data_IF_653889746115
#
_entry.id   IF_653889746115
#
_cell.length_a   1.000
_cell.length_b   1.000
_cell.length_c   1.000
_cell.angle_alpha   90.00
_cell.angle_beta   90.00
_cell.angle_gamma   90.00
#
_symmetry.space_group_name_H-M   'P 1'
#
loop_
_entity.id
_entity.type
_entity.pdbx_description
1 polymer ?
#
# COMPACT_ATOMS: atom_id res chain seq x y z
N UNK A 1 -18.21 1.84 -9.48
CA UNK A 1 -17.59 0.71 -9.09
C UNK A 1 -16.51 1.77 -8.81
N UNK A 2 -15.51 1.45 -7.95
CA UNK A 2 -14.54 2.08 -7.55
C UNK A 2 -13.47 1.56 -8.24
N UNK A 3 -12.53 2.28 -8.80
CA UNK A 3 -11.51 1.46 -9.28
C UNK A 3 -10.45 1.11 -8.75
N UNK A 4 -9.86 0.07 -9.30
CA UNK A 4 -8.47 -0.43 -8.78
C UNK A 4 -7.57 0.16 -8.58
N UNK A 5 -6.78 0.45 -6.88
CA UNK A 5 -5.82 1.53 -6.69
C UNK A 5 -4.84 1.11 -7.36
N UNK A 6 -3.64 1.72 -8.28
CA UNK A 6 -2.45 1.53 -8.47
C UNK A 6 -1.61 1.58 -8.37
N UNK A 7 -1.11 0.91 -7.80
CA UNK A 7 1.16 1.18 -7.14
C UNK A 7 2.08 1.68 -8.28
N UNK A 8 2.26 2.76 -8.30
CA UNK A 8 3.42 2.58 -8.97
C UNK A 8 4.66 2.15 -8.74
N UNK A 9 5.52 1.37 -9.37
CA UNK A 9 6.84 0.86 -9.09
C UNK A 9 8.23 1.44 -7.94
N UNK A 10 8.48 0.13 -6.66
CA UNK A 10 9.37 0.92 -6.16
C UNK A 10 10.51 0.64 -6.45
N UNK A 11 11.67 1.34 -6.34
CA UNK A 11 12.60 1.73 -6.39
C UNK A 11 13.73 0.82 -5.68
N UNK A 12 14.89 0.75 -6.23
CA UNK A 12 16.13 -0.01 -4.96
C UNK A 12 16.34 0.64 -3.59
N UNK A 13 16.45 0.37 -2.39
CA UNK A 13 16.19 0.58 -1.13
C UNK A 13 15.23 -0.28 -0.25
N UNK A 14 14.90 0.80 0.59
CA UNK A 14 13.60 -0.19 1.94
C UNK A 14 12.68 0.40 0.95
N UNK A 15 11.86 -1.15 0.74
CA UNK A 15 10.74 -1.56 -0.11
C UNK A 15 9.34 -1.12 1.08
N UNK A 16 10.18 -1.80 2.50
CA UNK A 16 8.63 -1.11 3.35
C UNK A 16 8.43 0.31 4.08
N UNK A 17 9.44 0.86 3.79
CA UNK A 17 9.50 2.44 4.01
C UNK A 17 8.61 3.04 2.41
N UNK A 18 8.80 2.50 1.30
CA UNK A 18 8.41 3.10 0.07
C UNK A 18 7.03 3.01 -0.07
N UNK A 19 6.84 1.49 0.25
CA UNK A 19 5.36 1.01 0.37
C UNK A 19 4.22 1.44 1.32
N UNK A 20 4.53 1.87 2.31
CA UNK A 20 4.10 2.81 3.71
C UNK A 20 4.16 4.08 3.00
N UNK A 21 5.25 4.77 2.58
CA UNK A 21 4.69 6.28 2.57
C UNK A 21 3.77 6.21 1.00
N UNK A 22 3.52 5.76 -0.16
CA UNK A 22 3.21 5.31 -1.36
C UNK A 22 1.19 5.39 -0.65
N UNK A 23 1.44 4.54 0.00
CA UNK A 23 -0.15 4.15 0.19
C UNK A 23 -0.79 4.81 1.66
N UNK A 24 0.38 5.45 1.95
CA UNK A 24 -0.23 6.93 3.15
C UNK A 24 -0.88 8.02 2.59
N UNK A 25 0.06 8.77 1.57
CA UNK A 25 0.51 9.31 0.79
C UNK A 25 -1.92 8.93 -0.08
N UNK A 26 -1.90 8.06 -0.57
CA UNK A 26 -2.89 7.90 -1.08
C UNK A 26 -4.27 8.04 -0.51
N UNK A 27 -4.03 7.38 0.98
CA UNK A 27 -5.31 8.21 2.01
C UNK A 27 -5.48 9.37 1.99
N UNK A 28 -3.94 9.98 2.48
CA UNK A 28 -4.05 11.51 2.68
C UNK A 28 -4.76 12.23 1.16
N UNK A 29 -4.86 11.47 0.00
CA UNK A 29 -5.54 12.42 -1.08
C UNK A 29 -6.61 11.66 -1.10
N UNK A 30 -7.35 11.17 -0.55
CA UNK A 30 -8.87 10.58 -0.74
C UNK A 30 -9.45 9.33 -1.37
N UNK A 31 -8.07 9.01 -2.45
CA UNK A 31 -8.08 8.08 -3.52
C UNK A 31 -8.56 6.48 -3.01
N UNK A 32 -8.29 6.36 -1.44
CA UNK A 32 -9.04 4.88 -1.34
C UNK A 32 -10.47 5.44 -0.86
N UNK A 33 -11.51 4.36 -1.22
CA UNK A 33 -13.08 4.62 -1.15
C UNK A 33 -13.34 3.99 -0.15
N UNK A 34 -13.78 4.49 0.59
CA UNK A 34 -14.70 3.83 2.14
C UNK A 34 -14.41 2.55 2.16
N UNK A 35 -14.21 1.49 2.77
CA UNK A 35 -14.20 -0.25 2.48
C UNK A 35 -13.61 -0.80 1.44
N UNK A 36 -12.48 0.25 0.75
CA UNK A 36 -12.03 -0.57 -0.20
C UNK A 36 -10.55 -2.01 0.82
N UNK A 37 -10.77 -2.97 0.05
CA UNK A 37 -9.69 -3.79 1.20
C UNK A 37 -8.42 -3.62 0.28
N UNK A 38 -7.31 -3.35 0.94
CA UNK A 38 -5.64 -3.24 0.68
C UNK A 38 -5.71 -4.70 0.65
N UNK A 39 -5.42 -5.62 -0.07
CA UNK A 39 -4.44 -7.11 -0.13
C UNK A 39 -3.24 -7.09 -0.66
N UNK A 40 -2.50 -7.69 0.35
CA UNK A 40 -0.70 -7.26 0.42
C UNK A 40 -0.31 -8.52 -0.48
N UNK A 41 -1.08 -9.14 -0.98
CA UNK A 41 -0.65 -9.63 -1.86
C UNK A 41 -0.76 -9.56 -3.52
N UNK A 42 -2.19 -8.66 -3.57
CA UNK A 42 -2.12 -8.52 -4.61
C UNK A 42 -1.48 -7.10 -5.41
N UNK A 43 -0.97 -5.98 -4.31
CA UNK A 43 -0.49 -4.93 -3.58
C UNK A 43 1.22 -5.66 -4.05
N UNK A 44 1.86 -6.45 -3.10
CA UNK A 44 3.12 -7.49 -3.99
C UNK A 44 3.17 -8.04 -5.45
N UNK A 45 2.48 -8.34 -5.91
CA UNK A 45 2.23 -8.82 -7.60
C UNK A 45 1.73 -6.93 -8.87
N UNK A 46 1.26 -6.27 -8.05
CA UNK A 46 1.55 -4.84 -8.62
C UNK A 46 2.89 -4.41 -9.07
N UNK A 47 3.81 -4.06 -7.64
CA UNK A 47 4.95 -4.10 -7.24
C UNK A 47 5.67 -4.82 -7.96
N UNK A 48 5.81 -6.03 -7.90
CA UNK A 48 7.08 -6.61 -8.51
C UNK A 48 7.44 -6.83 -7.36
N UNK A 49 7.25 -6.94 -6.29
CA UNK A 49 7.97 -7.09 -4.75
C UNK A 49 7.53 -8.58 -4.25
N UNK A 50 8.59 -8.78 -3.14
CA UNK A 50 7.74 -10.01 -2.22
C UNK A 50 7.07 -9.40 -0.88
N UNK A 51 5.65 -10.19 -0.13
CA UNK A 51 4.60 -10.07 -0.23
C UNK A 51 4.83 -9.55 1.41
N UNK A 52 6.00 -9.37 2.16
CA UNK A 52 6.20 -9.50 3.66
C UNK A 52 6.72 -7.89 3.90
N UNK A 53 7.29 -7.00 2.79
CA UNK A 53 7.22 -5.76 3.07
C UNK A 53 6.36 -4.95 2.87
N UNK A 54 5.32 -5.78 2.11
CA UNK A 54 3.80 -4.83 1.94
C UNK A 54 3.13 -5.00 3.25
N UNK A 55 3.12 -6.36 3.79
CA UNK A 55 2.41 -6.89 5.01
C UNK A 55 3.23 -5.91 5.60
N UNK A 56 4.09 -5.68 6.11
CA UNK A 56 4.26 -4.78 6.88
C UNK A 56 4.40 -3.37 7.26
N UNK A 57 4.44 -2.86 6.09
CA UNK A 57 3.85 -1.65 5.73
C UNK A 57 2.31 -1.33 5.91
N UNK A 58 1.75 -2.39 5.78
CA UNK A 58 0.08 -2.27 6.05
C UNK A 58 -0.10 -2.23 7.49
N UNK A 59 0.72 -3.39 8.19
CA UNK A 59 0.78 -3.24 9.64
C UNK A 59 1.11 -2.10 9.90
N UNK A 60 2.06 -1.35 9.33
CA UNK A 60 2.25 0.02 10.55
C UNK A 60 0.78 0.94 10.26
N UNK A 61 0.41 1.10 8.97
CA UNK A 61 -0.48 1.75 8.97
C UNK A 61 -2.01 1.12 9.56
N UNK A 62 -2.21 0.60 9.64
CA UNK A 62 -3.17 -0.04 10.95
C UNK A 62 -2.98 0.14 12.18
N UNK A 63 -1.39 0.00 12.35
CA UNK A 63 -0.91 0.41 13.69
C UNK A 63 -1.11 2.06 14.62
N UNK A 64 -0.65 2.71 13.48
CA UNK A 64 -0.88 4.05 12.93
C UNK A 64 -2.03 4.90 12.98
N UNK A 65 -3.49 4.38 12.55
CA UNK A 65 -4.76 4.33 12.62
C UNK A 65 -5.01 5.03 11.29
N UNK A 66 -4.59 4.84 9.80
CA UNK A 66 -5.12 5.21 8.81
C UNK A 66 -5.35 4.18 8.61
N UNK A 67 -5.85 2.84 8.92
CA UNK A 67 -6.16 1.62 7.95
C UNK A 67 -7.30 0.78 8.97
#
# INVERSE_FOLDING_TARGET
MAEPIEFKQVGEGNLRAQVYQQIRQTIQRGELAPGQKLVDVDIAAQLGISRMPVRDALMQLVHEGYL
#
